data_IF_343824128361
#
_entry.id   IF_343824128361
#
_cell.length_a   1.000
_cell.length_b   1.000
_cell.length_c   1.000
_cell.angle_alpha   90.00
_cell.angle_beta   90.00
_cell.angle_gamma   90.00
#
_symmetry.space_group_name_H-M   'P 1'
#
loop_
_entity.id
_entity.type
_entity.pdbx_description
1 polymer ?
#
# COMPACT_ATOMS: atom_id res chain seq x y z
N UNK A 1 24.03 -24.52 -0.53
CA UNK A 1 24.36 -23.25 -0.15
C UNK A 1 22.34 -22.88 -0.42
N UNK A 2 21.86 -22.01 0.45
CA UNK A 2 20.30 -21.87 0.54
C UNK A 2 20.66 -20.64 -0.41
N UNK A 3 20.04 -21.25 -1.93
CA UNK A 3 19.96 -20.02 -2.99
C UNK A 3 18.47 -18.71 -1.82
N UNK A 4 19.06 -17.89 -1.87
CA UNK A 4 18.79 -16.70 -1.26
C UNK A 4 17.51 -16.07 -2.28
N UNK A 5 16.22 -15.91 -2.44
CA UNK A 5 15.26 -15.99 -3.02
C UNK A 5 15.06 -14.86 -2.38
N UNK A 6 14.60 -13.31 -3.48
CA UNK A 6 14.17 -11.57 -3.01
C UNK A 6 12.99 -11.75 -3.90
N UNK A 7 11.53 -11.32 -3.71
CA UNK A 7 10.52 -10.49 -4.32
C UNK A 7 10.99 -9.65 -4.77
N UNK A 8 10.75 -9.28 -6.23
CA UNK A 8 10.93 -8.57 -7.32
C UNK A 8 9.40 -8.63 -7.81
N UNK A 9 9.02 -6.89 -7.61
CA UNK A 9 7.85 -6.25 -7.93
C UNK A 9 8.09 -5.89 -9.84
N UNK A 10 6.98 -5.98 -10.90
CA UNK A 10 6.60 -5.95 -12.02
C UNK A 10 5.12 -5.36 -12.47
N UNK A 11 5.19 -5.16 -13.43
CA UNK A 11 3.85 -5.00 -14.43
C UNK A 11 3.99 -5.33 -15.58
N UNK A 12 2.84 -5.44 -16.09
CA UNK A 12 2.64 -6.06 -17.27
C UNK A 12 1.20 -5.08 -18.07
N UNK A 13 1.46 -4.33 -18.77
CA UNK A 13 0.74 -3.25 -19.51
C UNK A 13 0.42 -3.96 -21.35
N UNK A 14 -0.54 -4.06 -21.43
CA UNK A 14 -1.79 -4.71 -22.46
C UNK A 14 -2.72 -3.88 -23.23
N UNK A 15 -2.70 -4.03 -24.73
CA UNK A 15 -3.81 -3.73 -25.11
C UNK A 15 -5.37 -4.34 -24.70
N UNK A 16 -5.76 -5.46 -24.67
CA UNK A 16 -6.04 -6.62 -24.69
C UNK A 16 -5.86 -7.45 -23.53
N UNK A 17 -5.53 -7.40 -22.52
CA UNK A 17 -4.86 -8.36 -21.80
C UNK A 17 -5.80 -9.09 -20.86
N UNK A 18 -6.07 -10.45 -20.63
CA UNK A 18 -6.76 -11.47 -19.94
C UNK A 18 -5.99 -11.57 -19.12
N UNK A 19 -6.08 -11.34 -17.97
CA UNK A 19 -5.17 -11.88 -16.22
C UNK A 19 -5.43 -12.84 -16.25
N UNK A 20 -6.40 -14.08 -16.41
CA UNK A 20 -6.25 -15.84 -16.74
C UNK A 20 -5.36 -16.10 -17.77
N UNK A 21 -5.49 -15.71 -18.90
CA UNK A 21 -4.29 -16.25 -19.73
C UNK A 21 -3.08 -15.98 -19.44
N UNK A 22 -2.63 -14.77 -18.67
CA UNK A 22 -0.91 -14.60 -18.23
C UNK A 22 -0.88 -15.50 -17.34
N UNK A 23 -1.90 -15.80 -16.33
CA UNK A 23 -1.61 -16.47 -15.11
C UNK A 23 -1.61 -18.28 -15.97
N UNK A 24 -2.39 -18.71 -16.73
CA UNK A 24 -2.20 -19.77 -17.29
C UNK A 24 -0.92 -19.96 -17.86
N UNK A 25 -0.62 -19.06 -18.56
CA UNK A 25 1.08 -19.01 -19.01
C UNK A 25 2.19 -19.27 -18.24
N UNK A 26 1.99 -18.52 -17.09
CA UNK A 26 3.34 -18.50 -15.80
C UNK A 26 2.76 -19.78 -14.85
N UNK A 27 1.70 -20.60 -15.60
CA UNK A 27 1.09 -22.07 -14.72
C UNK A 27 2.43 -23.02 -15.56
N UNK A 28 1.63 -23.13 -17.11
CA UNK A 28 2.54 -23.84 -17.59
C UNK A 28 4.33 -23.89 -18.24
N UNK A 29 4.37 -22.24 -17.79
CA UNK A 29 6.02 -22.61 -16.89
C UNK A 29 6.59 -22.79 -16.00
N UNK A 30 5.63 -23.11 -14.92
CA UNK A 30 5.94 -23.72 -13.65
C UNK A 30 6.62 -22.29 -12.99
N UNK A 31 6.09 -20.95 -13.44
CA UNK A 31 6.52 -20.13 -12.77
C UNK A 31 5.83 -19.58 -11.37
N UNK A 32 6.58 -19.24 -10.17
CA UNK A 32 5.76 -19.00 -8.86
C UNK A 32 5.77 -17.85 -8.51
N UNK A 33 4.14 -17.43 -8.52
CA UNK A 33 4.39 -15.66 -9.40
C UNK A 33 2.77 -15.00 -8.56
N UNK A 34 2.77 -14.00 -8.45
CA UNK A 34 1.06 -13.66 -7.57
C UNK A 34 1.14 -12.24 -8.64
N UNK A 35 -0.25 -12.46 -9.85
CA UNK A 35 -1.09 -11.44 -10.14
C UNK A 35 -1.76 -10.43 -9.58
N UNK A 36 -1.70 -9.49 -9.74
CA UNK A 36 -3.08 -8.32 -9.09
C UNK A 36 -3.41 -7.47 -10.27
N UNK A 37 -4.38 -6.94 -10.39
CA UNK A 37 -5.20 -5.93 -11.57
C UNK A 37 -6.58 -5.67 -10.56
N UNK A 38 -6.93 -4.21 -11.03
CA UNK A 38 -8.34 -3.91 -10.57
C UNK A 38 -8.97 -3.96 -12.29
N UNK A 39 -10.49 -4.81 -11.56
CA UNK A 39 -11.49 -5.13 -12.25
C UNK A 39 -12.12 -4.59 -13.80
N UNK A 40 -11.55 -3.02 -13.24
CA UNK A 40 -12.11 -1.87 -14.06
C UNK A 40 -10.32 -1.68 -14.96
N UNK A 41 -9.69 -1.76 -14.70
CA UNK A 41 -8.71 -1.89 -15.82
C UNK A 41 -7.46 -3.36 -15.67
N UNK A 42 -8.23 -4.39 -16.17
CA UNK A 42 -7.88 -5.49 -16.11
C UNK A 42 -6.19 -5.72 -17.41
N UNK A 43 -5.79 -4.67 -18.56
CA UNK A 43 -5.44 -4.63 -19.23
C UNK A 43 -4.12 -3.86 -18.37
N UNK A 44 -3.96 -3.53 -17.39
CA UNK A 44 -2.63 -3.47 -16.29
C UNK A 44 -2.81 -4.82 -15.20
N UNK A 45 -1.49 -5.49 -15.53
CA UNK A 45 -1.00 -6.41 -13.99
C UNK A 45 -0.15 -6.21 -13.32
N UNK A 46 -0.35 -5.76 -12.17
CA UNK A 46 1.47 -6.06 -11.33
C UNK A 46 1.14 -7.54 -11.47
N UNK A 47 2.48 -7.65 -11.03
CA UNK A 47 3.24 -9.15 -11.25
C UNK A 47 4.21 -9.03 -9.87
N UNK A 48 4.20 -9.65 -9.45
CA UNK A 48 5.54 -10.45 -8.17
C UNK A 48 6.45 -12.14 -8.13
N UNK A 49 7.28 -11.81 -8.55
CA UNK A 49 8.16 -13.13 -8.27
C UNK A 49 8.82 -12.95 -7.43
N UNK A 50 9.32 -14.61 -7.43
CA UNK A 50 10.80 -14.66 -6.66
C UNK A 50 11.93 -14.92 -7.48
N UNK A 51 13.10 -14.24 -7.03
CA UNK A 51 14.24 -14.63 -8.11
C UNK A 51 15.63 -14.28 -6.92
N UNK A 52 16.55 -15.10 -7.79
CA UNK A 52 17.53 -15.09 -6.95
C UNK A 52 18.63 -14.15 -7.53
N UNK A 53 18.05 -13.01 -8.53
CA UNK A 53 19.19 -12.00 -9.18
C UNK A 53 19.08 -11.93 -10.34
N UNK A 54 19.37 -13.69 -11.02
CA UNK A 54 19.37 -14.08 -12.49
C UNK A 54 18.17 -14.73 -13.17
N UNK A 55 18.06 -15.94 -11.96
CA UNK A 55 16.39 -16.45 -12.69
C UNK A 55 15.28 -16.37 -11.66
N UNK A 56 14.21 -16.93 -11.99
CA UNK A 56 13.03 -16.80 -11.72
C UNK A 56 12.75 -18.14 -10.99
N UNK A 57 12.10 -17.96 -9.31
CA UNK A 57 11.55 -19.08 -9.04
C UNK A 57 10.54 -19.84 -9.96
N UNK A 58 10.60 -21.35 -10.14
CA UNK A 58 9.89 -22.09 -10.90
C UNK A 58 9.33 -23.55 -9.40
N UNK A 59 8.23 -24.44 -9.74
CA UNK A 59 7.83 -24.91 -8.45
C UNK A 59 7.66 -26.29 -9.98
N UNK A 60 8.59 -27.24 -10.12
CA UNK A 60 8.48 -28.11 -11.18
C UNK A 60 7.07 -29.16 -10.32
N UNK A 61 6.53 -30.05 -11.22
CA UNK A 61 5.61 -31.07 -10.93
C UNK A 61 6.13 -31.80 -10.25
N UNK A 62 5.56 -32.18 -9.16
CA UNK A 62 5.68 -33.26 -8.05
C UNK A 62 7.16 -32.82 -7.17
N UNK A 63 7.44 -31.55 -7.28
CA UNK A 63 8.14 -30.68 -6.57
C UNK A 63 7.49 -30.21 -5.32
N UNK A 64 7.87 -29.92 -4.13
CA UNK A 64 7.28 -29.01 -2.74
C UNK A 64 8.49 -27.49 -2.99
N UNK A 65 9.73 -27.73 -3.42
CA UNK A 65 10.42 -26.65 -3.51
C UNK A 65 10.73 -25.59 -4.61
N UNK A 66 11.22 -24.55 -4.25
CA UNK A 66 11.46 -23.99 -5.46
C UNK A 66 13.32 -23.64 -6.25
N UNK A 67 13.09 -24.17 -7.14
CA UNK A 67 14.22 -24.18 -8.09
C UNK A 67 14.09 -23.42 -9.36
N UNK A 68 15.63 -23.00 -9.81
CA UNK A 68 15.94 -22.09 -10.60
C UNK A 68 15.30 -22.09 -12.40
N UNK A 69 14.66 -21.40 -12.77
CA UNK A 69 13.80 -21.14 -13.92
C UNK A 69 14.68 -20.49 -14.80
N UNK A 70 13.50 -20.17 -15.65
CA UNK A 70 14.43 -18.81 -17.13
C UNK A 70 15.06 -17.61 -16.34
N UNK A 71 15.66 -17.09 -17.01
CA UNK A 71 16.38 -15.66 -16.81
C UNK A 71 14.98 -14.58 -16.31
N UNK A 72 15.33 -13.56 -15.78
CA UNK A 72 14.48 -12.66 -15.67
C UNK A 72 14.21 -12.26 -17.07
N UNK A 73 15.13 -11.77 -17.84
CA UNK A 73 15.01 -11.25 -19.45
C UNK A 73 13.88 -11.84 -20.48
N UNK A 74 14.74 -13.35 -20.42
CA UNK A 74 13.76 -14.48 -21.07
C UNK A 74 12.32 -14.23 -20.76
N UNK A 75 11.97 -14.42 -19.48
CA UNK A 75 10.60 -14.40 -19.00
C UNK A 75 10.21 -13.23 -19.55
N UNK A 76 10.60 -11.74 -19.28
CA UNK A 76 9.96 -10.50 -19.30
C UNK A 76 9.69 -10.28 -20.86
N UNK A 77 11.08 -10.83 -21.85
CA UNK A 77 10.54 -10.87 -23.37
C UNK A 77 9.55 -12.26 -23.97
N UNK A 78 9.40 -12.95 -23.01
CA UNK A 78 8.54 -14.03 -24.02
C UNK A 78 7.09 -13.60 -23.55
N UNK A 79 6.90 -12.85 -22.04
CA UNK A 79 5.62 -12.42 -21.98
C UNK A 79 5.56 -11.40 -22.73
N UNK A 80 6.30 -10.02 -23.10
CA UNK A 80 5.69 -9.61 -23.87
C UNK A 80 5.61 -9.54 -25.20
N UNK A 81 6.27 -10.40 -26.03
CA UNK A 81 5.61 -11.09 -27.34
C UNK A 81 4.58 -11.68 -27.55
N UNK A 82 4.27 -12.31 -26.53
CA UNK A 82 2.99 -13.52 -26.39
C UNK A 82 2.03 -12.59 -26.70
N UNK A 83 1.52 -11.72 -25.20
CA UNK A 83 0.00 -10.98 -25.44
C UNK A 83 0.62 -9.28 -25.68
N UNK A 84 1.73 -9.04 -26.77
CA UNK A 84 1.81 -7.65 -27.00
C UNK A 84 1.82 -6.60 -26.61
N UNK A 85 2.85 -6.80 -25.16
CA UNK A 85 2.58 -5.88 -23.93
C UNK A 85 3.92 -5.74 -23.75
N UNK A 86 4.44 -4.42 -22.57
CA UNK A 86 4.97 -3.80 -22.22
C UNK A 86 5.10 -4.59 -20.68
N UNK A 87 5.90 -5.33 -20.96
CA UNK A 87 6.37 -6.07 -19.06
C UNK A 87 7.82 -5.40 -18.94
N UNK A 88 7.81 -4.94 -17.55
CA UNK A 88 8.87 -4.61 -16.14
C UNK A 88 8.46 -5.70 -15.21
N UNK A 89 9.94 -5.95 -15.12
CA UNK A 89 10.16 -6.90 -13.64
C UNK A 89 11.64 -6.27 -13.00
N UNK A 90 10.92 -5.75 -12.12
CA UNK A 90 12.30 -5.23 -11.47
C UNK A 90 12.68 -4.14 -12.44
N UNK A 91 14.54 -4.17 -12.96
CA UNK A 91 15.01 -3.73 -13.38
C UNK A 91 14.87 -4.00 -14.83
N UNK A 92 14.27 -5.10 -15.37
CA UNK A 92 14.10 -5.66 -16.61
C UNK A 92 12.90 -5.38 -17.27
N UNK A 93 13.22 -4.70 -18.56
CA UNK A 93 12.11 -4.47 -19.33
C UNK A 93 11.96 -5.08 -20.73
N UNK A 94 10.54 -5.30 -21.15
CA UNK A 94 10.93 -5.95 -22.72
C UNK A 94 9.32 -5.03 -23.03
N UNK A 95 9.66 -4.45 -24.89
CA UNK A 95 8.07 -3.72 -25.11
C UNK A 95 7.81 -4.00 -26.23
N UNK A 96 6.80 -5.16 -27.05
CA UNK A 96 6.03 -5.24 -27.65
C UNK A 96 4.70 -4.50 -27.78
N UNK A 97 4.85 -3.52 -27.42
CA UNK A 97 3.59 -2.59 -27.84
C UNK A 97 3.64 -2.17 -29.57
N UNK A 98 2.09 -2.53 -30.04
CA UNK A 98 1.84 -1.85 -31.52
C UNK A 98 2.75 -0.87 -31.43
N UNK A 99 3.24 0.00 -32.34
CA UNK A 99 3.46 1.73 -32.49
C UNK A 99 2.32 2.47 -32.88
N UNK A 100 3.13 3.21 -31.36
CA UNK A 100 1.60 4.19 -31.64
C UNK A 100 0.50 3.84 -30.57
N UNK A 101 -0.07 2.56 -29.92
CA UNK A 101 -1.04 2.29 -29.16
C UNK A 101 -0.27 1.80 -27.93
N UNK A 102 -0.52 3.08 -27.07
CA UNK A 102 -0.32 2.94 -25.51
C UNK A 102 -1.42 2.70 -24.84
N UNK A 103 -2.07 1.71 -24.20
CA UNK A 103 -3.09 1.59 -23.38
C UNK A 103 -3.58 2.50 -22.80
N UNK A 104 -2.30 3.66 -22.02
CA UNK A 104 -2.07 4.54 -21.09
C UNK A 104 -2.83 5.51 -21.25
N UNK A 105 -2.05 5.96 -23.01
CA UNK A 105 -2.85 7.23 -23.84
C UNK A 105 -4.01 6.65 -24.09
N UNK A 106 -4.51 5.80 -24.01
CA UNK A 106 -6.33 5.46 -24.26
C UNK A 106 -6.98 5.95 -22.92
N UNK A 107 -6.73 5.18 -22.33
CA UNK A 107 -7.55 5.13 -20.75
C UNK A 107 -7.68 6.68 -20.03
N UNK A 108 -6.36 7.39 -20.37
CA UNK A 108 -6.34 8.89 -20.34
C UNK A 108 -7.73 10.09 -21.50
N UNK A 109 -7.63 9.18 -22.21
CA UNK A 109 -8.64 9.92 -23.57
C UNK A 109 -9.78 9.61 -23.25
N UNK A 110 -10.19 7.99 -22.52
CA UNK A 110 -11.25 7.92 -22.19
C UNK A 110 -11.77 8.33 -20.79
N UNK A 111 -11.06 8.43 -19.97
CA UNK A 111 -11.32 9.31 -18.26
C UNK A 111 -11.21 10.30 -18.70
N UNK A 112 -12.20 11.46 -19.54
CA UNK A 112 -12.08 12.64 -19.48
C UNK A 112 -11.56 13.88 -18.92
N UNK A 113 -10.06 14.33 -19.38
CA UNK A 113 -9.37 15.15 -19.31
C UNK A 113 -9.89 15.69 -17.68
N UNK A 114 -8.70 15.74 -16.90
CA UNK A 114 -9.02 15.91 -15.70
C UNK A 114 -9.68 17.50 -15.09
N UNK A 115 -11.00 17.57 -14.91
CA UNK A 115 -11.46 18.35 -14.38
C UNK A 115 -10.96 19.41 -13.91
N UNK A 116 -10.93 20.54 -14.67
CA UNK A 116 -10.31 22.13 -14.18
C UNK A 116 -11.01 22.59 -12.51
N UNK A 117 -11.61 21.64 -11.90
CA UNK A 117 -11.93 21.84 -10.93
C UNK A 117 -12.45 20.87 -10.19
N UNK A 118 -11.34 20.76 -9.20
CA UNK A 118 -10.97 19.86 -8.39
C UNK A 118 -12.25 19.32 -7.32
N UNK A 119 -13.26 18.56 -7.95
CA UNK A 119 -14.22 17.84 -7.80
C UNK A 119 -13.70 16.61 -7.16
N UNK A 120 -13.00 15.64 -6.67
CA UNK A 120 -12.33 14.82 -6.40
C UNK A 120 -13.52 14.59 -5.22
N UNK A 121 -13.86 12.75 -5.00
CA UNK A 121 -14.40 12.92 -3.62
C UNK A 121 -12.91 12.64 -2.50
N UNK A 122 -13.20 13.60 -1.30
CA UNK A 122 -12.16 14.07 -0.41
C UNK A 122 -11.60 12.51 -0.12
N UNK A 123 -10.30 12.13 0.19
CA UNK A 123 -9.43 10.64 0.24
C UNK A 123 -9.82 10.38 1.84
N UNK A 124 -10.49 10.05 2.54
CA UNK A 124 -10.13 9.70 4.12
C UNK A 124 -8.82 8.61 4.58
N UNK A 125 -8.30 9.03 5.46
CA UNK A 125 -7.09 8.26 5.77
C UNK A 125 -6.96 8.07 7.06
N UNK A 126 -6.25 7.27 7.83
CA UNK A 126 -6.17 7.14 9.56
C UNK A 126 -4.29 6.44 9.32
N UNK A 127 -3.60 7.44 9.37
CA UNK A 127 -2.35 7.33 9.71
C UNK A 127 -1.64 6.92 11.34
N UNK A 128 -0.89 5.81 11.45
CA UNK A 128 -1.01 5.10 12.66
C UNK A 128 0.66 5.57 13.23
N UNK A 129 0.86 5.71 14.00
CA UNK A 129 2.61 5.91 14.25
C UNK A 129 2.91 6.51 15.37
N UNK A 130 4.19 6.78 15.73
CA UNK A 130 4.68 7.70 16.75
C UNK A 130 4.66 9.45 16.80
N UNK A 131 3.64 9.76 17.11
CA UNK A 131 3.11 11.17 17.47
C UNK A 131 3.28 11.60 18.63
N UNK A 132 3.56 12.80 19.12
CA UNK A 132 3.82 13.48 20.60
C UNK A 132 2.68 14.52 20.24
N UNK A 133 1.48 13.99 21.20
CA UNK A 133 0.36 14.59 21.49
C UNK A 133 0.57 15.97 21.45
N UNK A 134 1.58 16.85 22.08
CA UNK A 134 2.16 18.18 22.13
C UNK A 134 1.51 18.46 20.44
N UNK A 135 2.27 17.79 19.59
CA UNK A 135 2.51 18.12 18.04
C UNK A 135 1.11 18.59 17.19
N UNK A 136 -0.01 17.17 17.35
CA UNK A 136 -0.93 17.61 16.81
C UNK A 136 -1.73 18.59 16.32
N UNK A 137 -2.17 19.95 17.32
CA UNK A 137 -2.55 21.04 17.11
C UNK A 137 -1.97 21.47 16.03
N UNK A 138 -0.51 21.82 16.35
CA UNK A 138 0.53 22.56 15.32
C UNK A 138 0.16 21.75 13.95
N UNK A 139 0.33 20.32 13.78
CA UNK A 139 0.24 19.59 12.43
C UNK A 139 -1.55 19.84 11.71
N UNK A 140 -2.28 20.15 12.73
CA UNK A 140 -3.84 20.43 12.27
C UNK A 140 -3.64 22.44 11.69
N UNK A 141 -3.05 23.25 12.30
CA UNK A 141 -3.11 24.58 11.81
C UNK A 141 -1.65 24.46 10.95
N UNK A 142 -0.82 23.85 10.57
CA UNK A 142 0.17 23.55 9.20
C UNK A 142 -0.60 22.91 8.01
N UNK A 143 -1.00 21.96 8.36
CA UNK A 143 -1.88 21.18 7.06
C UNK A 143 -3.27 22.04 6.52
N UNK A 144 -3.71 23.19 7.82
CA UNK A 144 -4.79 23.25 6.90
C UNK A 144 -6.06 22.55 7.29
N UNK A 145 -6.03 21.05 7.71
CA UNK A 145 -6.92 20.54 8.00
C UNK A 145 -6.84 20.01 9.47
N UNK A 146 -7.89 19.72 9.62
CA UNK A 146 -8.83 19.17 11.01
C UNK A 146 -8.14 17.55 11.19
N UNK A 147 -8.08 17.61 12.52
CA UNK A 147 -6.84 15.76 13.08
C UNK A 147 -8.32 15.40 13.87
N UNK A 148 -8.51 14.32 13.69
CA UNK A 148 -8.95 13.44 14.79
C UNK A 148 -7.80 12.75 15.67
N UNK A 149 -7.50 13.13 16.64
CA UNK A 149 -6.07 11.96 17.25
C UNK A 149 -7.16 10.93 18.23
N UNK A 150 -6.51 9.82 18.14
CA UNK A 150 -6.89 8.55 18.93
C UNK A 150 -5.55 8.35 19.35
N UNK A 151 -5.28 7.88 20.63
CA UNK A 151 -4.15 7.52 21.05
C UNK A 151 -4.37 5.98 21.52
N UNK A 152 -3.17 5.46 21.23
CA UNK A 152 -2.82 3.77 21.48
C UNK A 152 -2.28 3.59 22.20
N UNK A 153 -1.81 1.89 22.63
CA UNK A 153 -0.54 1.63 23.06
C UNK A 153 0.58 2.17 22.45
N UNK A 154 1.72 1.89 23.66
CA UNK A 154 3.16 2.32 23.49
C UNK A 154 3.61 3.47 22.96
N UNK A 155 2.53 4.58 23.12
CA UNK A 155 2.91 6.02 22.57
C UNK A 155 2.67 5.89 21.19
N UNK A 156 1.73 5.10 20.35
CA UNK A 156 1.48 5.15 18.95
C UNK A 156 0.18 6.04 19.16
N UNK A 157 -0.56 7.03 18.14
CA UNK A 157 -1.89 7.32 17.51
C UNK A 157 -2.15 7.02 16.31
N UNK A 158 -3.28 7.13 16.36
CA UNK A 158 -4.04 6.96 14.70
C UNK A 158 -4.47 8.13 14.56
N UNK A 159 -4.54 8.91 13.63
CA UNK A 159 -4.38 10.81 12.92
C UNK A 159 -5.39 10.81 12.23
N UNK A 160 -6.75 10.68 12.20
CA UNK A 160 -8.06 10.51 11.27
C UNK A 160 -8.19 11.66 10.50
N UNK A 161 -7.95 11.67 9.31
CA UNK A 161 -8.52 13.13 8.38
C UNK A 161 -9.10 12.72 6.96
N UNK A 162 -9.76 13.64 6.68
CA UNK A 162 -9.94 14.24 5.14
C UNK A 162 -9.28 14.94 4.54
N UNK A 163 -8.98 14.15 3.67
CA UNK A 163 -8.05 15.11 2.93
C UNK A 163 -8.42 15.52 1.25
N UNK A 164 -7.66 17.05 0.76
CA UNK A 164 -8.32 16.84 -0.73
C UNK A 164 -7.86 15.30 -1.54
N UNK A 165 -8.92 15.47 -2.94
CA UNK A 165 -8.18 14.08 -3.81
C UNK A 165 -6.57 13.46 -4.19
N UNK A 166 -5.79 14.88 -4.20
CA UNK A 166 -4.70 14.34 -4.49
C UNK A 166 -3.85 14.40 -3.69
N UNK A 167 -4.09 13.90 -2.62
CA UNK A 167 -2.98 13.90 -0.97
C UNK A 167 -3.19 12.25 -0.31
N UNK A 168 -2.22 11.97 -0.64
CA UNK A 168 -2.35 10.47 -0.31
C UNK A 168 -1.04 10.11 0.47
N UNK A 169 -1.67 10.76 2.27
CA UNK A 169 -1.63 10.87 2.99
C UNK A 169 -0.41 11.74 3.92
N UNK A 170 0.07 11.58 5.01
CA UNK A 170 1.31 13.04 5.25
C UNK A 170 2.50 12.52 5.73
N UNK A 171 2.53 11.26 6.46
CA UNK A 171 3.91 10.81 6.68
C UNK A 171 4.23 11.58 7.99
N UNK A 172 3.02 11.76 8.58
CA UNK A 172 3.75 12.90 9.65
C UNK A 172 3.83 11.56 11.41
N UNK A 173 5.23 11.60 11.66
CA UNK A 173 5.28 11.19 12.93
C UNK A 173 6.70 10.34 13.07
N UNK A 174 7.22 9.52 13.41
CA UNK A 174 8.11 8.55 13.55
C UNK A 174 7.90 7.48 12.72
N UNK A 175 8.70 6.95 12.00
CA UNK A 175 8.75 5.66 11.46
C UNK A 175 8.95 4.55 12.09
N UNK A 176 8.20 3.64 12.03
CA UNK A 176 7.19 3.17 11.48
C UNK A 176 5.85 3.88 11.04
N UNK A 177 5.61 4.09 10.62
CA UNK A 177 4.24 4.52 9.86
C UNK A 177 3.35 3.65 9.03
N UNK A 178 1.69 3.63 9.40
CA UNK A 178 1.20 3.20 8.80
C UNK A 178 -0.12 3.52 8.62
N UNK A 179 -0.55 3.09 7.00
CA UNK A 179 -1.47 4.83 6.74
C UNK A 179 -2.52 3.70 5.91
N UNK A 180 -3.93 4.20 6.76
CA UNK A 180 -5.39 2.90 5.67
C UNK A 180 -5.66 4.34 5.14
N UNK A 181 -6.35 3.99 3.91
CA UNK A 181 -6.35 5.29 3.23
C UNK A 181 -8.01 4.73 2.35
N UNK A 182 -9.25 5.27 2.46
CA UNK A 182 -10.50 4.93 1.45
C UNK A 182 -10.44 6.24 0.31
N UNK A 183 -10.45 5.86 -0.53
CA UNK A 183 -10.39 7.14 -2.01
C UNK A 183 -11.56 6.00 -2.90
N UNK A 184 -12.44 6.96 -3.55
CA UNK A 184 -13.35 5.90 -4.88
C UNK A 184 -13.96 4.59 -4.71
N UNK A 185 -13.78 4.07 -3.20
CA UNK A 185 -14.16 2.66 -2.71
C UNK A 185 -13.41 1.66 -2.73
N UNK A 186 -11.96 2.73 -2.95
CA UNK A 186 -10.99 1.59 -3.04
C UNK A 186 -10.23 1.78 -1.25
N UNK A 187 -9.78 0.77 -1.30
CA UNK A 187 -9.34 0.40 0.53
C UNK A 187 -7.96 -0.26 0.49
N UNK A 188 -7.22 0.96 0.87
CA UNK A 188 -5.69 -0.07 0.65
C UNK A 188 -4.95 0.17 2.17
N UNK A 189 -3.63 -0.10 2.76
CA UNK A 189 -2.73 -0.19 3.90
C UNK A 189 -1.35 -0.35 2.96
N UNK A 190 -0.78 1.32 3.63
CA UNK A 190 0.64 1.35 3.36
C UNK A 190 1.46 1.26 4.44
N UNK A 191 2.88 0.70 4.36
CA UNK A 191 3.72 0.89 5.52
C UNK A 191 4.43 1.15 4.94
N UNK A 192 5.21 2.59 5.58
CA UNK A 192 6.61 3.39 4.98
C UNK A 192 7.48 3.19 6.73
N UNK A 193 8.72 2.03 6.08
CA UNK A 193 10.11 1.93 7.17
C UNK A 193 11.10 2.80 7.15
N UNK A 194 11.17 3.63 5.97
CA UNK A 194 12.48 3.78 5.85
C UNK A 194 11.87 5.19 4.42
N UNK A 195 13.54 5.76 3.72
CA UNK A 195 13.17 6.69 2.73
C UNK A 195 13.27 6.34 1.36
N UNK A 196 13.90 5.01 1.48
CA UNK A 196 13.47 4.28 -0.05
C UNK A 196 12.04 3.69 -0.32
N UNK A 197 12.01 4.48 -1.23
CA UNK A 197 10.12 3.66 -2.12
C UNK A 197 10.09 2.31 -2.26
N UNK A 198 11.13 1.52 -2.49
CA UNK A 198 11.36 -0.04 -2.87
C UNK A 198 10.94 -0.37 -1.34
N UNK A 199 10.89 0.32 -0.32
CA UNK A 199 10.49 -0.61 1.39
C UNK A 199 9.10 -0.36 1.24
N UNK A 200 8.05 0.80 0.64
CA UNK A 200 6.53 0.39 1.41
C UNK A 200 6.11 -0.43 0.58
N UNK A 201 5.56 -1.18 1.79
CA UNK A 201 5.06 -2.40 1.83
C UNK A 201 3.24 -1.76 1.52
N UNK A 202 2.63 -2.25 0.46
CA UNK A 202 1.25 -1.69 0.32
C UNK A 202 0.02 -2.93 0.13
N UNK A 203 -0.89 -3.35 0.53
CA UNK A 203 -1.82 -4.11 0.18
C UNK A 203 -3.47 -3.43 -0.11
N UNK A 204 -3.76 -3.49 -1.00
CA UNK A 204 -5.27 -2.77 -1.80
C UNK A 204 -6.36 -4.06 -1.88
N UNK A 205 -7.11 -4.25 -1.03
CA UNK A 205 -8.26 -4.82 -1.12
C UNK A 205 -9.26 -4.16 -2.28
N UNK A 206 -8.89 -3.41 -2.78
CA UNK A 206 -9.76 -3.20 -4.40
C UNK A 206 -9.40 -4.31 -5.30
N UNK A 207 -8.23 -4.72 -5.52
CA UNK A 207 -7.75 -5.22 -6.60
C UNK A 207 -7.72 -6.84 -5.58
N UNK A 208 -8.32 -7.26 -7.68
CA UNK A 208 -8.06 -8.92 -7.72
C UNK A 208 -6.63 -9.40 -7.52
N UNK A 209 -6.44 -10.64 -7.30
CA UNK A 209 -5.66 -11.27 -6.10
C UNK A 209 -5.58 -12.59 -6.90
N UNK A 210 -4.58 -13.03 -7.85
CA UNK A 210 -4.23 -14.39 -8.25
C UNK A 210 -3.00 -15.00 -8.06
N UNK A 211 -2.56 -15.73 -7.20
CA UNK A 211 -1.47 -17.22 -6.74
C UNK A 211 -1.23 -18.08 -7.88
N UNK A 212 -0.07 -17.93 -8.46
CA UNK A 212 0.55 -19.08 -9.83
C UNK A 212 1.62 -19.55 -8.67
N UNK A 213 0.86 -20.69 -7.99
CA UNK A 213 1.92 -21.71 -7.74
C UNK A 213 2.86 -22.86 -8.15
N UNK A 214 3.24 -22.09 -9.28
CA UNK A 214 4.31 -22.84 -10.35
C UNK A 214 3.29 -24.00 -10.81
N UNK A 215 3.93 -25.24 -10.84
CA UNK A 215 3.40 -26.27 -12.05
C UNK A 215 2.65 -27.39 -11.53
N UNK A 216 2.25 -26.75 -9.81
CA UNK A 216 0.98 -27.06 -8.75
C UNK A 216 -0.33 -26.97 -9.29
N UNK A 217 -1.08 -27.66 -9.28
CA UNK A 217 -2.43 -27.56 -9.56
C UNK A 217 -3.34 -26.45 -8.42
N UNK A 218 -2.53 -26.26 -7.11
CA UNK A 218 -3.08 -25.80 -5.85
C UNK A 218 -1.97 -25.15 -5.34
N UNK A 219 -2.12 -24.09 -4.60
CA UNK A 219 -1.37 -23.20 -3.86
C UNK A 219 -1.16 -23.88 -2.46
N UNK A 220 -2.66 -24.57 -2.07
CA UNK A 220 -2.60 -25.41 -0.50
C UNK A 220 -1.61 -26.61 -0.79
N UNK A 221 -1.27 -27.05 -2.01
CA UNK A 221 0.07 -28.24 -1.92
C UNK A 221 1.15 -27.91 -1.79
N UNK A 222 1.67 -26.45 -1.52
CA UNK A 222 3.04 -25.91 -1.03
C UNK A 222 2.88 -25.65 0.32
N UNK A 223 4.38 -25.64 0.91
CA UNK A 223 4.37 -25.09 1.86
C UNK A 223 4.26 -23.38 1.99
N UNK A 224 3.79 -23.06 3.39
CA UNK A 224 3.43 -21.85 3.05
C UNK A 224 5.01 -21.00 3.10
N UNK A 225 5.72 -21.19 3.50
CA UNK A 225 7.39 -20.39 3.14
C UNK A 225 7.62 -20.33 1.71
N UNK A 226 7.27 -21.19 1.06
CA UNK A 226 7.49 -21.09 -0.67
C UNK A 226 6.57 -20.18 -1.08
N UNK A 227 5.05 -20.64 -0.49
CA UNK A 227 4.22 -19.47 -1.29
C UNK A 227 3.96 -17.67 -0.60
N UNK A 228 5.07 -17.64 0.64
CA UNK A 228 5.28 -16.17 1.27
C UNK A 228 6.55 -15.48 0.38
N UNK A 229 7.36 -16.50 -0.37
CA UNK A 229 8.01 -15.74 -1.42
C UNK A 229 7.32 -14.74 -2.14
N UNK A 230 6.23 -14.49 -2.55
CA UNK A 230 5.19 -14.08 -3.64
C UNK A 230 4.13 -13.45 -2.98
N UNK A 231 3.51 -14.12 -1.86
CA UNK A 231 2.54 -13.95 -1.52
C UNK A 231 2.06 -12.51 -0.23
N UNK A 232 1.12 -12.07 0.07
CA UNK A 232 1.23 -10.92 0.21
C UNK A 232 1.07 -11.16 1.82
N UNK A 233 1.38 -12.46 2.31
CA UNK A 233 1.35 -12.56 3.99
C UNK A 233 2.44 -12.13 4.63
N UNK A 234 3.64 -12.16 4.28
CA UNK A 234 5.02 -11.08 4.97
C UNK A 234 4.53 -9.79 5.16
N UNK A 235 4.01 -9.25 4.00
CA UNK A 235 3.41 -7.64 3.87
C UNK A 235 2.61 -7.18 4.97
N UNK A 236 1.59 -8.30 4.82
CA UNK A 236 0.35 -8.20 6.21
C UNK A 236 0.96 -8.26 7.45
N UNK A 237 1.82 -8.81 7.38
CA UNK A 237 2.60 -9.50 8.87
C UNK A 237 3.40 -8.30 9.45
N UNK A 238 4.14 -7.69 8.54
CA UNK A 238 5.17 -6.77 8.69
C UNK A 238 4.22 -5.10 8.87
N UNK A 239 3.32 -5.06 8.21
CA UNK A 239 1.75 -4.13 8.99
C UNK A 239 1.48 -4.23 10.15
N UNK A 240 0.75 -5.42 10.43
CA UNK A 240 0.48 -5.77 11.41
C UNK A 240 1.43 -5.37 12.65
N UNK A 241 2.40 -6.15 12.85
CA UNK A 241 3.95 -6.12 13.67
C UNK A 241 4.30 -4.59 13.70
N UNK A 242 3.55 -2.98 12.41
CA UNK A 242 3.70 -1.75 13.04
C UNK A 242 2.96 -1.07 13.86
N UNK A 243 1.71 -1.82 14.19
CA UNK A 243 0.18 -1.63 14.69
C UNK A 243 0.32 -2.23 16.28
N UNK A 244 0.40 -1.76 17.41
CA UNK A 244 -0.19 -1.62 18.79
C UNK A 244 -1.12 -2.59 18.53
N UNK A 245 -1.41 -4.01 19.85
CA UNK A 245 -3.04 -5.08 19.25
C UNK A 245 -3.15 -5.33 18.24
N UNK A 246 -2.45 -5.43 17.10
CA UNK A 246 -3.18 -5.87 15.52
C UNK A 246 -2.80 -7.58 15.65
N UNK A 247 -3.59 -7.89 14.92
CA UNK A 247 -4.21 -9.55 14.90
C UNK A 247 -3.66 -10.07 13.59
N UNK A 248 -2.34 -10.30 13.21
CA UNK A 248 -1.59 -10.51 11.60
C UNK A 248 -2.51 -12.01 11.23
N UNK A 249 -3.10 -12.89 12.06
CA UNK A 249 -3.94 -13.63 11.17
C UNK A 249 -5.14 -13.60 11.08
N UNK A 250 -5.52 -12.30 11.58
CA UNK A 250 -6.98 -11.91 11.28
C UNK A 250 -6.99 -10.82 9.89
N UNK A 251 -5.96 -9.81 9.80
CA UNK A 251 -5.70 -9.23 8.40
C UNK A 251 -4.99 -10.50 7.44
N UNK A 252 -4.74 -11.17 7.57
CA UNK A 252 -4.35 -12.03 6.61
C UNK A 252 -5.90 -13.03 5.97
N UNK A 253 -6.60 -13.22 7.00
CA UNK A 253 -7.63 -13.94 6.82
C UNK A 253 -9.01 -12.73 6.25
N UNK A 254 -8.85 -11.60 6.29
CA UNK A 254 -9.66 -10.33 5.75
C UNK A 254 -9.11 -10.15 4.43
N UNK A 255 -7.77 -10.37 3.91
CA UNK A 255 -7.35 -10.30 2.55
C UNK A 255 -7.67 -11.50 1.66
N UNK A 256 -7.78 -12.93 2.26
CA UNK A 256 -8.14 -13.58 1.74
C UNK A 256 -9.88 -13.62 1.15
N UNK A 257 -10.43 -13.72 2.11
CA UNK A 257 -11.81 -13.70 2.32
C UNK A 257 -12.87 -12.25 1.98
N UNK A 258 -12.73 -11.60 2.13
CA UNK A 258 -13.51 -10.22 1.93
C UNK A 258 -12.59 -8.99 0.91
N UNK A 259 -13.56 -8.45 -0.06
CA UNK A 259 -13.61 -7.73 -0.42
C UNK A 259 -14.75 -5.72 -0.43
N UNK A 260 -14.48 -4.87 -0.90
CA UNK A 260 -14.95 -3.55 -0.79
C UNK A 260 -15.73 -3.28 0.72
N UNK A 261 -16.42 -2.73 1.23
CA UNK A 261 -16.44 -2.15 2.89
C UNK A 261 -16.50 -3.00 3.64
N UNK A 262 -16.88 -3.84 3.48
CA UNK A 262 -16.37 -5.24 4.32
C UNK A 262 -15.06 -5.30 4.79
N UNK A 263 -14.13 -5.31 4.46
CA UNK A 263 -12.94 -5.43 4.50
C UNK A 263 -12.40 -4.22 5.47
N UNK A 264 -13.10 -3.01 5.43
CA UNK A 264 -12.23 -2.04 5.72
C UNK A 264 -12.48 -2.29 7.54
N UNK A 265 -14.12 -2.92 7.68
CA UNK A 265 -14.57 -2.96 9.03
C UNK A 265 -13.61 -4.14 9.42
N UNK A 266 -13.17 -5.27 8.56
CA UNK A 266 -12.78 -6.12 9.26
C UNK A 266 -10.94 -5.70 9.57
N UNK A 267 -10.59 -4.89 8.81
CA UNK A 267 -9.51 -4.67 8.95
C UNK A 267 -8.69 -3.84 9.80
N UNK A 268 -9.93 -2.77 10.52
CA UNK A 268 -9.66 -1.59 11.00
C UNK A 268 -10.35 -2.28 13.04
N UNK A 269 -10.62 -3.73 12.38
CA UNK A 269 -10.80 -4.54 13.95
C UNK A 269 -9.73 -5.62 13.80
N UNK A 270 -9.00 -5.80 12.70
CA UNK A 270 -7.98 -6.90 13.03
C UNK A 270 -6.66 -5.96 13.30
N UNK A 271 -6.60 -4.71 13.00
CA UNK A 271 -5.23 -3.27 13.94
C UNK A 271 -5.74 -3.06 14.97
N UNK A 272 -6.93 -3.83 15.60
CA UNK A 272 -6.95 -3.45 16.96
C UNK A 272 -7.75 -2.44 17.33
N UNK A 273 -7.94 -1.43 16.59
CA UNK A 273 -8.73 -0.23 16.09
C UNK A 273 -10.36 -0.18 16.59
N UNK A 274 -10.74 1.25 17.19
CA UNK A 274 -12.17 1.23 17.44
C UNK A 274 -13.39 1.24 16.10
N UNK A 275 -14.47 0.28 16.69
CA UNK A 275 -15.03 0.64 15.10
C UNK A 275 -15.50 1.95 14.44
N UNK A 276 -15.32 2.74 15.44
CA UNK A 276 -15.62 4.33 14.79
C UNK A 276 -14.98 4.50 13.57
N UNK A 277 -13.58 4.35 13.92
CA UNK A 277 -12.63 4.44 12.72
C UNK A 277 -12.54 3.72 11.15
N UNK A 278 -13.76 2.95 11.41
CA UNK A 278 -14.21 1.87 9.71
C UNK A 278 -15.36 3.00 9.43
N UNK A 279 -16.00 3.54 10.17
CA UNK A 279 -16.97 4.68 10.16
C UNK A 279 -17.27 5.89 9.15
N UNK A 280 -15.63 6.36 9.68
CA UNK A 280 -14.94 7.34 9.72
C UNK A 280 -14.82 7.51 8.27
N UNK A 281 -13.52 6.11 7.95
CA UNK A 281 -13.15 5.91 6.23
C UNK A 281 -14.01 5.95 5.65
N UNK A 282 -15.24 5.05 5.46
CA UNK A 282 -16.21 4.88 4.86
C UNK A 282 -17.29 6.08 4.69
N UNK A 283 -16.43 7.36 5.30
CA UNK A 283 -17.24 8.77 5.25
C UNK A 283 -18.80 8.43 5.87
N UNK A 284 -18.98 7.42 6.92
CA UNK A 284 -21.00 7.29 7.65
C UNK A 284 -20.51 8.18 8.93
N UNK A 285 -19.58 8.34 9.59
CA UNK A 285 -19.17 8.93 11.33
C UNK A 285 -18.00 9.73 10.63
N UNK A 286 -18.06 11.29 11.26
CA UNK A 286 -17.14 12.51 11.65
C UNK A 286 -16.09 11.64 12.39
N UNK A 287 -14.97 12.27 12.39
CA UNK A 287 -14.01 12.09 13.21
C UNK A 287 -14.41 12.61 14.58
N UNK A 288 -15.11 13.23 15.46
CA UNK A 288 -15.79 13.63 16.61
C UNK A 288 -16.47 12.72 17.27
N UNK A 289 -16.62 11.72 16.37
CA UNK A 289 -18.05 10.75 16.69
C UNK A 289 -17.14 9.01 16.61
N UNK A 290 -16.20 9.40 16.30
CA UNK A 290 -15.47 8.09 16.72
C UNK A 290 -14.88 8.07 18.43
N UNK A 291 -15.14 6.93 19.07
CA UNK A 291 -14.75 7.09 20.50
C UNK A 291 -13.18 6.80 21.01
N UNK A 292 -13.35 7.85 22.41
CA UNK A 292 -11.75 7.91 22.20
C UNK A 292 -10.80 9.13 21.31
N UNK A 293 -11.71 9.99 20.42
CA UNK A 293 -10.95 10.58 19.64
C UNK A 293 -11.07 11.97 19.94
N UNK A 294 -10.09 12.62 19.97
CA UNK A 294 -10.18 14.47 20.25
C UNK A 294 -9.89 15.24 18.73
N UNK A 295 -10.73 16.10 18.52
CA UNK A 295 -10.23 16.79 17.30
C UNK A 295 -9.88 18.13 17.40
N UNK A 296 -8.51 18.04 16.77
CA UNK A 296 -7.81 19.50 16.66
C UNK A 296 -8.23 20.09 15.29
N UNK A 297 -8.96 21.30 15.31
CA UNK A 297 -9.70 21.77 14.35
C UNK A 297 -8.14 23.02 13.93
N UNK A 298 -7.90 23.48 12.91
CA UNK A 298 -7.32 24.19 12.12
C UNK A 298 -7.54 25.75 12.20
N UNK A 299 -7.12 25.57 13.15
CA UNK A 299 -7.35 27.58 14.07
C UNK A 299 -6.05 28.20 13.98
N UNK A 300 -5.44 28.42 13.05
CA UNK A 300 -4.05 29.58 12.60
C UNK A 300 -2.75 28.69 13.97
N UNK A 301 -1.65 28.90 13.30
CA UNK A 301 -0.41 28.32 13.82
C UNK A 301 -0.16 29.23 15.76
N UNK A 302 -0.81 30.37 15.47
CA UNK A 302 -0.52 30.99 16.95
C UNK A 302 -1.48 30.54 17.68
N UNK A 303 -2.26 30.30 17.71
CA UNK A 303 -3.79 28.94 19.02
C UNK A 303 -2.99 28.28 18.67
N UNK A 304 -2.17 27.26 17.44
CA UNK A 304 -1.72 26.08 17.61
C UNK A 304 -1.03 25.91 18.32
N UNK A 305 0.24 26.90 18.77
CA UNK A 305 1.33 26.41 19.68
C UNK A 305 0.81 26.59 21.18
N UNK A 306 0.14 27.75 21.41
CA UNK A 306 -0.30 27.72 22.78
C UNK A 306 -0.98 26.25 23.26
N UNK A 307 -1.63 25.65 22.85
CA UNK A 307 -2.39 24.53 23.01
C UNK A 307 -1.41 23.53 22.62
N UNK A 308 -0.49 23.88 21.95
CA UNK A 308 0.65 22.43 21.81
C UNK A 308 1.59 22.57 23.16
N UNK A 309 2.02 23.35 23.78
CA UNK A 309 2.96 24.24 24.79
C UNK A 309 1.85 23.65 26.22
N UNK A 310 0.69 23.98 25.48
CA UNK A 310 0.16 23.39 27.05
C UNK A 310 -0.18 21.96 27.48
N UNK A 311 -0.10 20.71 25.95
CA UNK A 311 -0.18 19.89 26.41
C UNK A 311 1.38 18.76 27.08
N UNK A 312 2.57 19.95 26.41
CA UNK A 312 3.58 19.76 27.19
C UNK A 312 3.75 19.65 28.31
N UNK A 313 2.98 20.87 28.69
CA UNK A 313 3.69 21.40 30.53
C UNK A 313 2.72 20.21 31.13
N UNK A 314 1.88 19.93 30.58
CA UNK A 314 0.71 18.46 31.30
C UNK A 314 1.64 17.33 31.42
N UNK A 315 2.89 17.10 30.33
CA UNK A 315 3.48 15.50 29.50
C UNK A 315 4.58 15.50 30.89
N UNK A 316 5.19 14.19 31.82
CA UNK A 316 6.32 14.09 32.31
C UNK A 316 7.66 14.39 31.44
N UNK A 317 8.43 15.04 31.94
CA UNK A 317 9.58 15.61 31.53
C UNK A 317 10.49 14.88 30.45
N UNK A 318 10.31 13.68 30.49
CA UNK A 318 11.21 12.65 29.07
C UNK A 318 10.94 13.01 27.55
N UNK A 319 9.80 13.65 26.96
CA UNK A 319 9.86 13.62 25.78
C UNK A 319 9.68 15.17 24.99
N UNK A 320 10.57 15.81 25.43
CA UNK A 320 10.67 17.33 25.21
C UNK A 320 11.25 18.23 24.27
N UNK A 321 12.17 17.16 23.60
CA UNK A 321 13.75 17.30 22.90
C UNK A 321 13.46 17.32 21.69
N UNK A 322 13.26 16.30 20.79
CA UNK A 322 12.88 16.05 19.10
C UNK A 322 12.00 17.00 18.39
N UNK A 323 10.77 17.42 18.83
CA UNK A 323 10.18 18.11 17.94
C UNK A 323 10.34 19.06 16.96
N UNK A 324 11.45 20.04 16.98
CA UNK A 324 11.52 20.77 15.91
C UNK A 324 12.34 20.25 14.82
N UNK A 325 13.61 19.32 15.52
CA UNK A 325 14.25 18.85 14.20
C UNK A 325 14.12 18.29 13.29
N UNK A 326 12.67 16.89 13.56
CA UNK A 326 12.06 16.35 12.91
C UNK A 326 11.15 17.30 11.78
N UNK A 327 11.30 18.60 12.18
CA UNK A 327 10.06 19.06 11.34
C UNK A 327 11.09 19.30 10.34
N UNK A 328 12.55 20.19 10.59
CA UNK A 328 12.88 20.61 9.05
C UNK A 328 13.51 19.63 8.69
N UNK A 329 13.63 17.69 8.99
CA UNK A 329 14.19 17.32 7.90
C UNK A 329 12.49 16.41 6.83
N UNK A 330 11.72 16.97 7.69
CA UNK A 330 10.40 15.79 6.49
C UNK A 330 10.12 17.12 5.84
N UNK A 331 9.46 18.31 6.36
CA UNK A 331 8.70 19.08 5.02
C UNK A 331 9.66 19.68 4.19
N UNK A 332 11.06 19.65 4.59
CA UNK A 332 12.13 20.54 3.78
C UNK A 332 13.09 19.49 2.75
N UNK A 333 12.99 18.21 2.82
CA UNK A 333 14.26 17.30 2.58
C UNK A 333 12.94 16.10 1.90
N UNK A 334 11.98 15.74 2.49
CA UNK A 334 11.40 14.78 1.71
C UNK A 334 9.80 14.88 0.56
N UNK A 335 9.74 15.81 -0.20
CA UNK A 335 8.42 16.35 -0.57
C UNK A 335 8.20 15.32 -1.79
N UNK A 336 9.03 14.20 -2.39
CA UNK A 336 9.25 13.64 -3.33
C UNK A 336 8.59 12.20 -3.28
N UNK A 337 8.34 11.52 -2.04
CA UNK A 337 7.93 10.31 -1.29
C UNK A 337 6.12 10.20 -1.51
N UNK A 338 5.53 11.62 -2.25
CA UNK A 338 4.12 11.44 -2.66
C UNK A 338 3.77 11.25 -3.99
N UNK A 339 5.11 11.37 -4.74
CA UNK A 339 5.44 11.19 -6.22
C UNK A 339 5.64 9.37 -6.96
N UNK A 340 6.08 8.53 -6.58
CA UNK A 340 6.20 7.58 -6.51
C UNK A 340 5.63 6.30 -7.22
N UNK A 341 4.24 6.56 -6.11
CA UNK A 341 2.98 5.66 -5.76
C UNK A 341 2.23 5.66 -7.48
N UNK A 342 2.18 7.42 -7.77
CA UNK A 342 1.41 7.91 -8.86
C UNK A 342 2.67 7.61 -10.29
N UNK A 343 3.94 7.67 -9.89
CA UNK A 343 4.92 7.94 -10.99
C UNK A 343 5.00 6.26 -12.14
N UNK A 344 3.62 5.50 -11.68
CA UNK A 344 4.15 4.31 -12.36
C UNK A 344 2.48 4.38 -13.54
N UNK A 345 1.69 5.58 -13.15
CA UNK A 345 0.33 5.44 -13.90
C UNK A 345 0.37 6.78 -14.67
N UNK A 346 1.34 7.60 -15.24
CA UNK A 346 1.66 8.39 -16.44
C UNK A 346 2.07 8.42 -17.29
#
# INVERSE_FOLDING_TARGET
MTQDWTRAEGMIIGNELDPNAVREELHERGVLAQLEWFASTPHMLGLTVATDGEHIATVPVGSEQVEAGPALEELAEDIAVLFKAEVRIGSTTADHLPQGDSPLGRAASENGAPSADGEGAPTRIVEIGRTPASSVPLLAALEGVDLGDLELDEGHRALLAELPPEKEGWNFGELPLVTLSVSDSEFQVLLVTDDHIEHIVSHNWGMETALVPGARAKASELPDEVIDLVGDRPDLEAIAAAVPGADPAALWATATATHGEESVWKVVKALGLPAGVAGFLLGATEASEVEGVTVHLARGISNAIGRSVDIMLGEPESAVKPLWNSYESVAVQRPWLIHAAVGAEA
#
